data_IF_744152721606
#
_entry.id   IF_744152721606
#
_cell.length_a   1.000
_cell.length_b   1.000
_cell.length_c   1.000
_cell.angle_alpha   90.00
_cell.angle_beta   90.00
_cell.angle_gamma   90.00
#
_symmetry.space_group_name_H-M   'P 1'
#
loop_
_entity.id
_entity.type
_entity.pdbx_description
1 polymer ?
#
# COMPACT_ATOMS: atom_id res chain seq x y z
N UNK A 1 -6.99 8.91 -20.65
CA UNK A 1 -5.67 9.74 -21.01
C UNK A 1 -4.79 10.06 -20.15
N UNK A 2 -5.09 10.64 -19.32
CA UNK A 2 -4.47 11.79 -18.01
C UNK A 2 -3.46 10.24 -17.54
N UNK A 3 -3.98 8.98 -16.62
CA UNK A 3 -3.53 8.21 -16.32
C UNK A 3 -2.74 7.58 -17.15
N UNK A 4 -2.61 7.18 -18.08
CA UNK A 4 -1.99 6.58 -19.36
C UNK A 4 -0.72 7.56 -19.02
N UNK A 5 -0.77 8.99 -19.24
CA UNK A 5 0.40 9.65 -19.37
C UNK A 5 1.31 9.68 -18.48
N UNK A 6 0.44 9.73 -17.47
CA UNK A 6 1.21 9.59 -15.63
C UNK A 6 2.36 8.03 -16.37
N UNK A 7 1.25 7.51 -15.93
CA UNK A 7 1.93 6.12 -16.81
C UNK A 7 3.26 5.99 -17.34
N UNK A 8 3.54 6.15 -18.43
CA UNK A 8 4.30 6.10 -20.00
C UNK A 8 5.29 7.06 -19.66
N UNK A 9 5.17 8.50 -18.23
CA UNK A 9 5.93 9.22 -18.13
C UNK A 9 6.65 8.91 -17.19
N UNK A 10 6.27 7.89 -16.58
CA UNK A 10 7.22 8.01 -15.15
C UNK A 10 7.05 6.45 -14.64
N UNK A 11 6.55 5.27 -15.83
CA UNK A 11 6.77 3.54 -15.46
C UNK A 11 6.16 3.39 -14.61
N UNK A 12 5.48 4.25 -13.43
CA UNK A 12 4.83 3.73 -12.38
C UNK A 12 3.59 2.78 -12.79
N UNK A 13 3.38 1.97 -11.63
CA UNK A 13 2.10 0.89 -12.09
C UNK A 13 0.80 2.37 -11.41
N UNK A 14 -0.38 1.61 -11.58
CA UNK A 14 -1.75 2.65 -10.91
C UNK A 14 -2.69 1.85 -10.80
N UNK A 15 -2.94 1.70 -9.51
CA UNK A 15 -4.13 0.79 -9.06
C UNK A 15 -5.41 1.16 -8.99
N UNK A 16 -6.48 0.54 -9.31
CA UNK A 16 -7.92 0.95 -8.61
C UNK A 16 -7.90 0.58 -7.07
N UNK A 17 -8.39 2.22 -6.64
CA UNK A 17 -8.80 1.94 -4.96
C UNK A 17 -10.37 1.27 -4.99
N UNK A 18 -10.34 0.07 -4.42
CA UNK A 18 -12.15 -0.51 -4.68
C UNK A 18 -12.58 0.17 -3.56
N UNK A 19 -11.96 0.54 -2.64
CA UNK A 19 -13.23 1.26 -1.43
C UNK A 19 -13.49 2.80 -2.04
N UNK A 20 -12.54 3.34 -2.80
CA UNK A 20 -13.13 4.26 -3.16
C UNK A 20 -13.98 4.21 -4.60
N UNK A 21 -13.76 3.66 -5.24
CA UNK A 21 -14.89 2.76 -6.71
C UNK A 21 -14.86 1.65 -7.02
N UNK A 22 -16.16 0.84 -6.20
CA UNK A 22 -16.16 -0.87 -6.96
C UNK A 22 -17.11 -1.45 -7.48
N UNK A 23 -17.78 -0.45 -8.35
CA UNK A 23 -18.66 -0.45 -9.54
C UNK A 23 -17.55 -1.72 -10.50
N UNK A 24 -17.98 -3.16 -9.91
CA UNK A 24 -17.16 -4.03 -10.77
C UNK A 24 -18.02 -4.07 -12.63
N UNK A 25 -18.63 -3.86 -13.30
CA UNK A 25 -19.07 -3.90 -14.21
C UNK A 25 -18.73 -3.12 -15.11
N UNK A 26 -17.51 -1.64 -14.37
CA UNK A 26 -16.60 -1.04 -15.45
C UNK A 26 -15.34 -1.85 -15.51
N UNK A 27 -14.69 -2.54 -14.48
CA UNK A 27 -13.48 -3.16 -14.32
C UNK A 27 -12.80 -3.55 -15.67
N UNK A 28 -13.58 -4.30 -16.69
CA UNK A 28 -13.17 -4.85 -17.86
C UNK A 28 -12.83 -3.40 -18.58
N UNK A 29 -13.53 -2.16 -18.76
CA UNK A 29 -12.90 -1.24 -18.85
C UNK A 29 -11.57 -0.30 -18.56
N UNK A 30 -11.76 -0.17 -17.01
CA UNK A 30 -10.57 0.34 -16.32
C UNK A 30 -9.02 -0.78 -16.29
N UNK A 31 -9.43 -1.93 -16.68
CA UNK A 31 -8.37 -2.68 -16.53
C UNK A 31 -7.71 -3.10 -18.07
N UNK A 32 -8.30 -1.86 -18.87
CA UNK A 32 -7.39 -1.63 -20.19
C UNK A 32 -6.22 -0.75 -19.88
N UNK A 33 -6.47 0.48 -19.22
CA UNK A 33 -5.68 1.22 -18.38
C UNK A 33 -4.76 1.30 -17.30
N UNK A 34 -5.52 0.85 -16.10
CA UNK A 34 -4.63 0.53 -14.84
C UNK A 34 -4.22 -0.79 -14.59
N UNK A 35 -3.17 -1.23 -13.98
CA UNK A 35 -2.92 -2.36 -13.81
C UNK A 35 -2.96 -3.60 -12.55
N UNK A 36 -3.77 -3.51 -11.92
CA UNK A 36 -5.11 -3.98 -11.17
C UNK A 36 -5.50 -3.31 -9.97
N UNK A 37 -5.68 -3.64 -9.36
CA UNK A 37 -6.79 -3.15 -7.70
C UNK A 37 -5.83 -2.84 -6.64
N UNK A 38 -6.62 -2.40 -5.40
CA UNK A 38 -6.00 -2.19 -4.31
C UNK A 38 -6.94 -2.56 -3.54
N UNK A 39 -7.26 -3.34 -2.22
CA UNK A 39 -8.20 -3.74 -1.55
C UNK A 39 -7.81 -3.15 0.02
N UNK A 40 -8.77 -3.13 0.83
CA UNK A 40 -8.62 -2.74 2.05
C UNK A 40 -9.25 -3.80 2.84
N UNK A 41 -9.37 -5.22 2.84
CA UNK A 41 -9.73 -6.63 3.14
C UNK A 41 -9.93 -7.54 2.09
N UNK A 42 -10.35 -8.71 2.88
CA UNK A 42 -10.54 -9.94 1.69
C UNK A 42 -11.42 -10.07 0.99
N UNK A 43 -12.70 -9.41 1.22
CA UNK A 43 -13.79 -9.68 0.45
C UNK A 43 -13.45 -8.56 -0.75
N UNK A 44 -12.77 -7.05 -0.81
CA UNK A 44 -12.19 -6.36 -2.07
C UNK A 44 -11.50 -7.45 -2.29
N UNK A 45 -10.45 -7.78 -1.81
CA UNK A 45 -9.30 -8.52 -2.68
C UNK A 45 -9.92 -9.52 -3.72
N UNK A 46 -10.80 -10.28 -3.34
CA UNK A 46 -11.85 -11.53 -4.38
C UNK A 46 -12.42 -10.67 -5.27
N UNK A 47 -13.02 -9.22 -5.00
CA UNK A 47 -13.66 -8.85 -6.42
C UNK A 47 -12.37 -8.28 -7.08
N UNK A 48 -11.47 -8.27 -6.70
CA UNK A 48 -10.76 -7.20 -7.56
C UNK A 48 -10.11 -8.94 -8.44
N UNK A 49 -9.75 -9.84 -8.13
CA UNK A 49 -9.38 -11.31 -8.46
C UNK A 49 -10.17 -11.43 -9.45
N UNK A 50 -11.40 -11.70 -9.37
CA UNK A 50 -12.82 -12.10 -10.18
C UNK A 50 -13.40 -11.65 -11.02
N UNK A 51 -12.90 -9.94 -10.66
CA UNK A 51 -13.69 -9.18 -11.75
C UNK A 51 -12.66 -8.38 -12.79
N UNK A 52 -11.69 -7.91 -12.00
CA UNK A 52 -10.19 -7.32 -12.87
C UNK A 52 -9.14 -8.48 -13.34
N UNK A 53 -8.95 -9.52 -12.35
CA UNK A 53 -8.03 -10.53 -13.24
C UNK A 53 -6.72 -10.07 -13.50
N UNK A 54 -5.88 -8.70 -12.58
CA UNK A 54 -4.67 -8.57 -12.87
C UNK A 54 -4.16 -8.21 -11.51
N UNK A 55 -3.13 -7.68 -10.92
CA UNK A 55 -2.60 -7.34 -10.24
C UNK A 55 -3.18 -7.02 -8.87
N UNK A 56 -3.24 -7.51 -7.55
CA UNK A 56 -4.04 -7.30 -6.73
C UNK A 56 -3.14 -7.02 -5.36
N UNK A 57 -3.45 -5.92 -4.75
CA UNK A 57 -2.47 -5.30 -3.95
C UNK A 57 -3.53 -5.29 -2.40
N UNK A 58 -3.32 -5.69 -1.29
CA UNK A 58 -4.40 -5.31 -0.19
C UNK A 58 -3.09 -4.82 1.04
N UNK A 59 -3.97 -3.55 1.53
CA UNK A 59 -3.77 -3.12 2.52
C UNK A 59 -4.39 -3.02 3.69
N UNK A 60 -4.21 -3.54 5.08
CA UNK A 60 -5.05 -3.90 6.19
C UNK A 60 -4.69 -3.21 7.26
N UNK A 61 -5.07 -2.41 8.28
CA UNK A 61 -4.61 -2.12 9.56
C UNK A 61 -4.31 -2.96 10.24
N UNK A 62 -4.80 -4.55 10.42
CA UNK A 62 -4.72 -5.61 11.26
C UNK A 62 -5.48 -6.63 9.93
N UNK A 63 -4.87 -8.19 9.39
CA UNK A 63 -4.98 -9.20 9.27
C UNK A 63 -5.54 -10.30 10.11
N UNK A 64 -6.71 -10.94 9.82
CA UNK A 64 -7.27 -11.83 10.56
C UNK A 64 -6.43 -13.53 10.27
N UNK A 65 -6.25 -13.78 11.44
CA UNK A 65 -5.40 -14.79 10.93
C UNK A 65 -6.23 -16.33 10.11
N UNK A 66 -7.57 -16.21 10.13
CA UNK A 66 -8.26 -16.84 9.40
C UNK A 66 -7.90 -16.22 7.60
N UNK A 67 -7.69 -15.14 7.50
CA UNK A 67 -8.09 -14.65 6.26
C UNK A 67 -6.33 -14.75 5.64
N UNK A 68 -5.11 -14.97 6.15
CA UNK A 68 -4.18 -14.31 5.51
C UNK A 68 -3.95 -15.94 4.71
N UNK A 69 -4.20 -17.07 4.67
CA UNK A 69 -3.86 -18.03 4.37
C UNK A 69 -4.94 -17.72 2.01
N UNK A 70 -6.34 -17.43 2.52
CA UNK A 70 -6.79 -17.23 0.90
C UNK A 70 -6.59 -15.55 0.73
N UNK A 71 -6.08 -14.58 1.40
CA UNK A 71 -5.14 -13.40 1.10
C UNK A 71 -3.88 -13.31 -0.02
N UNK A 72 -3.03 -14.56 0.38
CA UNK A 72 -1.83 -15.51 -0.27
C UNK A 72 -2.30 -15.64 -1.42
N UNK A 73 -2.92 -16.57 -1.83
CA UNK A 73 -3.58 -17.14 -3.10
C UNK A 73 -4.22 -16.13 -4.18
N UNK A 74 -4.61 -15.22 -3.94
CA UNK A 74 -5.39 -14.11 -4.64
C UNK A 74 -4.90 -12.51 -4.60
N UNK A 75 -3.48 -12.01 -3.73
CA UNK A 75 -3.36 -11.17 -4.09
C UNK A 75 -1.17 -11.09 -3.90
N UNK A 76 -1.00 -10.63 -4.95
CA UNK A 76 0.36 -10.50 -5.11
C UNK A 76 1.49 -9.95 -4.31
N UNK A 77 0.37 -8.64 -3.77
CA UNK A 77 1.18 -7.49 -2.70
C UNK A 77 0.68 -7.55 -1.38
N UNK A 78 1.22 -7.84 -0.39
CA UNK A 78 0.72 -7.68 1.13
C UNK A 78 1.28 -6.58 1.87
N UNK A 79 0.51 -5.31 2.21
CA UNK A 79 1.20 -4.43 3.32
C UNK A 79 0.55 -4.53 4.79
N UNK A 80 1.91 -4.80 5.65
CA UNK A 80 1.54 -5.27 6.67
C UNK A 80 1.33 -3.44 7.13
N UNK A 81 0.81 -3.19 8.55
CA UNK A 81 0.22 -2.14 9.09
C UNK A 81 1.64 -1.68 10.48
N UNK A 82 2.48 -3.27 10.72
CA UNK A 82 2.94 -2.98 12.62
C UNK A 82 4.03 -4.16 11.71
N UNK A 83 5.53 -4.14 12.87
CA UNK A 83 6.43 -5.37 12.43
C UNK A 83 5.79 -6.20 12.95
N UNK A 84 4.97 -6.87 14.10
CA UNK A 84 4.28 -7.52 14.58
C UNK A 84 3.65 -8.61 13.86
N UNK A 85 3.01 -7.84 12.96
CA UNK A 85 2.49 -8.66 12.01
C UNK A 85 2.88 -9.45 11.02
N UNK A 86 4.08 -8.10 10.33
CA UNK A 86 5.61 -8.82 9.48
C UNK A 86 6.26 -10.07 9.58
N UNK A 87 6.37 -9.64 11.72
CA UNK A 87 7.09 -11.13 12.28
C UNK A 87 6.24 -12.86 11.93
N UNK A 88 5.06 -12.26 11.85
CA UNK A 88 4.01 -13.51 12.45
C UNK A 88 3.89 -13.69 11.08
N UNK A 89 3.53 -12.98 9.97
CA UNK A 89 3.13 -13.97 8.52
C UNK A 89 4.10 -13.88 7.10
N UNK A 90 4.98 -13.27 7.52
CA UNK A 90 6.67 -12.71 6.21
C UNK A 90 6.76 -13.89 5.71
N UNK A 91 6.98 -15.02 6.80
CA UNK A 91 7.82 -16.35 6.00
C UNK A 91 6.71 -16.75 5.44
N UNK A 92 5.43 -17.08 6.18
CA UNK A 92 4.67 -17.73 5.44
C UNK A 92 4.15 -16.91 3.86
N UNK A 93 4.12 -15.50 3.64
CA UNK A 93 3.83 -15.14 2.41
C UNK A 93 4.84 -15.37 1.23
N UNK A 94 6.01 -15.34 2.10
CA UNK A 94 7.21 -15.51 0.76
C UNK A 94 7.40 -17.06 0.16
N UNK A 95 6.96 -17.95 0.79
CA UNK A 95 6.91 -19.48 0.50
C UNK A 95 5.71 -19.54 0.03
N UNK A 96 4.57 -18.59 -0.17
CA UNK A 96 3.59 -18.34 -1.28
C UNK A 96 3.87 -17.68 -2.30
N UNK A 97 5.05 -17.00 -2.51
CA UNK A 97 5.39 -15.94 -3.76
C UNK A 97 5.07 -14.44 -3.62
N UNK A 98 4.28 -14.54 -2.39
CA UNK A 98 3.69 -12.88 -2.19
C UNK A 98 4.69 -11.62 -1.82
N UNK A 99 4.99 -10.79 -2.62
CA UNK A 99 5.58 -9.92 -2.12
C UNK A 99 5.13 -9.01 -1.06
N UNK A 100 6.21 -8.53 -0.10
CA UNK A 100 5.37 -8.13 1.37
C UNK A 100 6.04 -6.38 1.68
N UNK A 101 5.12 -5.79 2.10
CA UNK A 101 5.32 -4.21 2.48
C UNK A 101 4.96 -3.82 3.68
N UNK A 102 5.67 -2.63 4.47
CA UNK A 102 5.61 -2.55 5.34
C UNK A 102 4.65 -0.59 4.74
N UNK A 103 3.90 -0.16 5.73
CA UNK A 103 3.27 0.46 5.51
C UNK A 103 3.86 1.80 7.28
N UNK A 104 4.91 2.64 6.36
CA UNK A 104 5.44 3.76 7.03
C UNK A 104 3.97 5.34 7.63
N UNK A 105 4.98 6.01 8.44
CA UNK A 105 3.98 7.22 8.98
C UNK A 105 5.51 7.67 8.56
N UNK A 106 5.17 8.82 7.98
CA UNK A 106 5.88 10.06 7.88
C UNK A 106 5.67 10.73 8.46
N UNK A 107 4.73 11.20 9.46
CA UNK A 107 4.58 11.86 10.60
C UNK A 107 4.33 13.72 10.28
N UNK A 108 3.97 13.57 9.08
CA UNK A 108 3.74 14.75 7.94
C UNK A 108 2.00 14.57 7.82
N UNK A 109 1.96 15.73 8.00
CA UNK A 109 0.07 15.72 7.27
C UNK A 109 -0.17 17.20 6.68
N UNK A 110 -1.23 17.48 5.86
CA UNK A 110 -1.51 18.38 4.83
C UNK A 110 -2.45 18.30 4.83
N UNK A 111 -3.59 17.77 6.10
CA UNK A 111 -4.66 17.83 6.08
C UNK A 111 -5.36 19.41 6.69
N UNK A 112 -4.66 19.94 7.04
CA UNK A 112 -5.26 21.26 7.55
C UNK A 112 -6.15 21.11 8.61
N UNK A 113 -7.76 21.59 8.73
CA UNK A 113 -8.35 21.70 9.53
C UNK A 113 -9.45 19.91 9.86
N UNK A 114 -9.12 19.30 8.66
CA UNK A 114 -9.57 17.95 8.96
C UNK A 114 -8.61 16.77 9.61
N UNK A 115 -8.38 17.01 10.78
CA UNK A 115 -8.11 16.24 11.20
C UNK A 115 -8.38 14.89 11.68
N UNK A 116 -9.43 14.68 11.46
CA UNK A 116 -10.37 13.24 11.50
C UNK A 116 -9.55 12.30 10.64
N UNK A 117 -9.29 12.83 9.54
CA UNK A 117 -8.79 11.96 7.98
C UNK A 117 -7.42 12.20 8.01
N UNK A 118 -6.81 12.34 9.03
CA UNK A 118 -5.26 12.78 8.97
C UNK A 118 -5.08 11.27 9.37
N UNK A 119 -4.22 10.57 8.83
CA UNK A 119 -3.33 9.22 8.81
C UNK A 119 -2.02 9.55 9.82
N UNK A 120 -1.63 10.64 10.07
CA UNK A 120 -0.27 11.12 10.58
C UNK A 120 -0.56 12.06 11.90
N UNK A 121 -1.93 12.31 11.97
CA UNK A 121 -2.19 12.84 13.60
C UNK A 121 -1.19 12.03 14.62
N UNK A 122 -1.16 12.94 15.84
CA UNK A 122 -0.13 12.30 16.59
C UNK A 122 -1.36 11.63 17.95
N UNK A 123 -0.73 10.12 17.55
CA UNK A 123 -1.20 8.88 18.06
C UNK A 123 -1.72 8.23 17.32
N UNK A 124 -1.86 8.38 15.90
CA UNK A 124 -2.38 7.65 15.01
C UNK A 124 -1.83 5.82 15.06
N UNK A 125 -2.41 5.05 14.69
CA UNK A 125 -1.73 3.86 14.83
C UNK A 125 -1.99 3.20 13.24
N UNK A 126 -1.74 4.35 12.17
CA UNK A 126 -1.72 4.04 10.77
C UNK A 126 -0.26 4.05 10.46
N UNK A 127 0.45 2.86 10.26
CA UNK A 127 2.12 3.18 9.78
C UNK A 127 3.16 3.23 10.75
N UNK A 128 4.10 2.56 10.61
CA UNK A 128 5.17 2.70 11.18
C UNK A 128 5.90 3.97 11.42
N UNK A 129 5.76 4.60 12.33
CA UNK A 129 7.23 6.06 12.79
C UNK A 129 8.59 5.26 12.23
N UNK A 130 9.30 6.41 12.27
CA UNK A 130 10.70 6.41 12.10
C UNK A 130 11.08 5.46 13.46
N UNK A 131 10.45 6.17 14.28
CA UNK A 131 11.44 5.84 16.23
C UNK A 131 10.40 4.44 16.64
N UNK A 132 9.64 3.57 15.43
CA UNK A 132 9.14 2.62 15.99
C UNK A 132 9.85 1.37 14.54
N UNK A 133 10.90 2.07 13.93
CA UNK A 133 10.87 1.21 12.81
C UNK A 133 11.86 0.34 13.18
N UNK A 134 11.88 -0.90 12.49
CA UNK A 134 12.83 -2.28 13.23
C UNK A 134 13.70 -2.27 11.60
N UNK A 135 14.98 -1.87 11.70
CA UNK A 135 16.02 -2.18 10.84
C UNK A 135 16.61 -3.80 10.43
N UNK A 136 16.34 -4.01 11.45
CA UNK A 136 16.89 -5.98 11.79
C UNK A 136 15.60 -6.55 10.99
N UNK A 137 14.43 -5.76 10.67
CA UNK A 137 13.30 -7.12 9.60
C UNK A 137 13.29 -6.42 8.01
N UNK A 138 14.08 -5.28 8.04
CA UNK A 138 13.95 -4.58 6.58
C UNK A 138 14.42 -5.67 5.50
N UNK A 139 15.37 -6.70 5.89
CA UNK A 139 15.62 -7.93 4.34
C UNK A 139 14.42 -8.83 4.71
N UNK A 140 13.20 -8.63 5.07
CA UNK A 140 12.20 -9.23 4.89
C UNK A 140 10.81 -8.57 4.35
N UNK A 141 11.43 -7.23 4.20
CA UNK A 141 10.46 -6.39 3.33
C UNK A 141 11.03 -6.51 1.26
N UNK A 142 10.04 -6.29 0.92
CA UNK A 142 9.93 -5.83 -0.78
C UNK A 142 9.39 -4.51 -0.97
N UNK A 143 8.82 -3.84 -0.15
CA UNK A 143 8.45 -2.30 -0.73
C UNK A 143 8.23 -1.87 0.70
N UNK A 144 7.76 -0.74 0.58
CA UNK A 144 7.66 0.36 1.40
C UNK A 144 6.00 1.29 0.67
N UNK A 145 5.00 1.02 1.45
CA UNK A 145 4.57 2.05 1.23
C UNK A 145 3.56 2.91 2.21
N UNK A 146 3.53 4.44 1.77
CA UNK A 146 2.75 5.62 2.59
C UNK A 146 1.11 5.67 2.19
N UNK A 147 0.64 6.09 2.65
CA UNK A 147 -1.05 6.70 2.85
C UNK A 147 -1.21 7.78 3.76
N UNK A 148 -1.14 9.02 3.34
CA UNK A 148 -1.12 10.16 3.85
C UNK A 148 -2.25 11.51 3.35
N UNK A 149 -2.88 11.07 2.21
CA UNK A 149 -3.23 12.00 1.34
C UNK A 149 -5.00 11.98 1.28
N UNK A 150 -6.01 12.34 1.77
CA UNK A 150 -7.24 12.30 1.83
C UNK A 150 -7.87 13.71 0.45
N UNK A 151 -8.73 13.81 -0.43
CA UNK A 151 -9.03 14.54 -0.99
C UNK A 151 -7.64 15.62 -1.22
N UNK A 152 -7.28 15.89 -1.46
CA UNK A 152 -5.77 16.40 -1.59
C UNK A 152 -5.03 16.09 -2.84
N UNK A 153 -4.43 17.48 -3.28
CA UNK A 153 -3.54 17.55 -4.99
C UNK A 153 -2.11 17.24 -4.89
N UNK A 154 -1.37 17.46 -5.58
CA UNK A 154 -0.01 17.07 -5.72
C UNK A 154 1.06 17.88 -5.34
N UNK A 155 0.35 19.10 -4.66
CA UNK A 155 1.40 19.60 -3.61
C UNK A 155 1.97 18.93 -2.88
N UNK A 156 0.49 19.04 -2.41
CA UNK A 156 0.02 17.76 -0.78
C UNK A 156 1.10 16.07 -0.68
N UNK A 157 1.16 14.97 -2.08
CA UNK A 157 1.88 14.97 -2.54
C UNK A 157 3.42 14.94 -2.26
N UNK A 158 4.25 15.82 -3.30
CA UNK A 158 5.29 16.35 -3.03
C UNK A 158 5.67 16.46 -1.80
N UNK A 159 5.34 17.02 -0.67
CA UNK A 159 5.48 17.50 0.55
C UNK A 159 5.33 16.28 1.47
N UNK A 160 4.40 15.39 1.51
CA UNK A 160 4.50 14.66 1.90
C UNK A 160 5.78 13.07 1.72
N UNK A 161 5.97 13.46 0.39
CA UNK A 161 6.51 12.63 -0.15
C UNK A 161 8.43 13.06 0.44
N UNK A 162 8.49 14.31 -0.25
CA UNK A 162 9.52 14.77 0.86
C UNK A 162 10.07 14.30 2.51
N UNK A 163 8.77 14.60 3.25
CA UNK A 163 8.58 13.95 4.36
C UNK A 163 8.93 12.05 4.64
N UNK A 164 8.64 11.35 3.29
CA UNK A 164 9.15 9.70 3.37
C UNK A 164 10.54 9.51 3.16
N UNK A 165 10.66 10.45 2.04
CA UNK A 165 12.31 10.68 1.91
C UNK A 165 13.15 10.92 2.64
N UNK A 166 13.28 11.95 3.38
CA UNK A 166 13.85 12.37 4.40
C UNK A 166 13.97 11.52 5.45
N UNK A 167 12.99 11.01 5.83
CA UNK A 167 12.79 10.15 7.43
C UNK A 167 13.07 8.45 6.65
N UNK A 168 12.85 7.78 5.56
CA UNK A 168 12.81 6.39 5.13
C UNK A 168 14.02 6.43 3.89
N UNK A 169 14.27 7.02 3.13
CA UNK A 169 15.10 7.40 1.83
C UNK A 169 16.47 6.72 2.04
N UNK A 170 16.94 6.29 3.20
CA UNK A 170 17.95 4.77 2.93
C UNK A 170 17.59 3.84 2.89
N UNK A 171 16.73 3.57 3.28
CA UNK A 171 15.57 2.06 2.88
C UNK A 171 15.26 1.97 1.52
N UNK A 172 14.56 2.75 0.80
CA UNK A 172 14.24 2.99 -0.57
C UNK A 172 15.32 2.71 -1.30
N UNK A 173 16.47 2.88 -1.07
CA UNK A 173 17.44 2.40 -1.42
C UNK A 173 18.11 0.71 -1.50
N UNK A 174 18.17 -0.08 -1.06
CA UNK A 174 18.27 -1.26 -0.67
C UNK A 174 17.86 -1.84 -1.48
N UNK A 175 18.66 -3.02 -2.00
CA UNK A 175 18.07 -3.86 -2.88
C UNK A 175 17.34 -5.04 -3.24
N UNK A 176 16.72 -5.02 -1.77
CA UNK A 176 15.18 -5.71 -1.84
C UNK A 176 14.28 -5.03 -1.67
N UNK A 177 14.32 -3.65 -1.90
CA UNK A 177 12.80 -2.70 -1.42
C UNK A 177 13.19 -2.32 -3.35
N UNK A 178 11.80 -3.06 -4.02
CA UNK A 178 11.40 -2.93 -5.06
C UNK A 178 10.43 -1.87 -5.74
N UNK A 179 9.55 -1.88 -4.50
CA UNK A 179 8.37 -0.57 -4.57
C UNK A 179 8.32 0.47 -3.78
#
# INVERSE_FOLDING_TARGET
EILKKVKDGTGCKILLAQKAFSNFFEYPLIGQYLDGTTASGLFEAKLGYEKMGKENHVFAPAFKESEIGELTDICEHLVFNSFSQLEKYADFCKEKGVSIGIRVNPECSTQGDHAIYDPCASGSRLGVTLANFREDLVEKLDGIHFHTLCEQDSDDLETTLKAVEDKFGKYLKLPNIKW
#
